data_IF_432671143762
#
_entry.id   IF_432671143762
#
_cell.length_a   1.000
_cell.length_b   1.000
_cell.length_c   1.000
_cell.angle_alpha   90.00
_cell.angle_beta   90.00
_cell.angle_gamma   90.00
#
_symmetry.space_group_name_H-M   'P 1'
#
loop_
_entity.id
_entity.type
_entity.pdbx_description
1 polymer ?
#
# COMPACT_ATOMS: atom_id res chain seq x y z
N UNK A 1 -58.30 -1.10 13.34
CA UNK A 1 -57.46 -0.74 14.86
C UNK A 1 -56.68 -0.65 14.76
N UNK A 2 -55.42 -0.87 14.00
CA UNK A 2 -53.82 -1.70 14.11
C UNK A 2 -52.45 -1.26 13.38
N UNK A 3 -52.85 0.68 12.93
CA UNK A 3 -51.84 1.33 11.96
C UNK A 3 -51.15 2.52 13.33
N UNK A 4 -51.69 2.31 15.14
CA UNK A 4 -51.41 3.85 15.79
C UNK A 4 -50.23 2.65 16.64
N UNK A 5 -49.89 1.48 16.65
CA UNK A 5 -48.89 0.55 17.64
C UNK A 5 -47.23 1.00 16.57
N UNK A 6 -47.46 0.74 15.28
CA UNK A 6 -46.25 0.31 14.14
C UNK A 6 -45.25 1.51 14.52
N UNK A 7 -45.12 2.82 14.58
CA UNK A 7 -44.65 4.12 15.03
C UNK A 7 -43.95 3.47 16.47
N UNK A 8 -44.96 2.97 17.24
CA UNK A 8 -44.28 2.93 18.69
C UNK A 8 -43.17 1.64 18.55
N UNK A 9 -43.30 0.81 18.03
CA UNK A 9 -43.00 -0.99 18.38
C UNK A 9 -41.59 -0.72 17.48
N UNK A 10 -41.67 0.09 16.37
CA UNK A 10 -40.38 0.50 15.51
C UNK A 10 -39.05 1.59 16.53
N UNK A 11 -39.44 2.54 17.41
CA UNK A 11 -38.99 3.67 17.89
C UNK A 11 -37.93 2.39 19.41
N UNK A 12 -39.25 1.43 19.99
CA UNK A 12 -38.69 0.16 20.92
C UNK A 12 -37.58 -0.40 20.56
N UNK A 13 -37.54 -1.09 18.86
CA UNK A 13 -36.62 -1.89 18.56
C UNK A 13 -35.31 -1.00 18.30
N UNK A 14 -35.30 0.25 17.50
CA UNK A 14 -34.61 0.96 17.24
C UNK A 14 -33.74 1.46 18.81
N UNK A 15 -34.42 1.92 19.85
CA UNK A 15 -33.75 2.12 20.82
C UNK A 15 -33.15 0.70 21.63
N UNK A 16 -33.57 -0.71 21.57
CA UNK A 16 -33.29 -1.85 21.85
C UNK A 16 -31.59 -2.06 21.25
N UNK A 17 -31.95 -1.73 19.73
CA UNK A 17 -30.57 -2.60 18.83
C UNK A 17 -29.57 -0.98 19.25
N UNK A 18 -29.91 0.29 19.70
CA UNK A 18 -28.92 1.10 19.55
C UNK A 18 -28.15 1.17 21.45
N UNK A 19 -29.10 0.55 22.68
CA UNK A 19 -28.89 0.14 24.02
C UNK A 19 -27.78 -0.78 23.80
N UNK A 20 -28.28 -1.92 23.30
CA UNK A 20 -27.07 -3.03 22.97
C UNK A 20 -25.98 -2.68 22.11
N UNK A 21 -26.18 -2.14 20.95
CA UNK A 21 -24.55 -1.34 20.18
C UNK A 21 -23.36 -0.77 21.47
N UNK A 22 -24.23 0.12 22.04
CA UNK A 22 -23.68 0.81 23.44
C UNK A 22 -23.35 0.11 24.44
N UNK A 23 -23.66 -1.01 24.99
CA UNK A 23 -23.59 -2.42 25.91
C UNK A 23 -22.66 -3.02 25.49
N UNK A 24 -22.04 -3.18 24.24
CA UNK A 24 -21.19 -4.26 23.11
C UNK A 24 -19.65 -3.19 22.85
N UNK A 25 -20.00 -2.29 23.72
CA UNK A 25 -18.78 -1.20 23.49
C UNK A 25 -18.75 -0.46 22.13
N UNK A 26 -19.84 -0.15 21.68
CA UNK A 26 -19.58 0.42 19.93
C UNK A 26 -19.44 2.43 20.78
N UNK A 27 -19.75 2.58 22.10
CA UNK A 27 -19.21 4.01 21.72
C UNK A 27 -17.77 3.96 22.18
N UNK A 28 -17.28 3.30 22.29
CA UNK A 28 -15.69 3.11 22.51
C UNK A 28 -14.76 2.83 21.02
N UNK A 29 -15.20 3.93 20.17
CA UNK A 29 -14.39 3.66 19.47
C UNK A 29 -12.84 3.92 19.51
N UNK A 30 -11.85 3.55 19.35
CA UNK A 30 -10.25 3.98 19.06
C UNK A 30 -10.24 4.15 18.10
N UNK A 31 -9.82 5.08 16.69
CA UNK A 31 -9.32 4.78 16.01
C UNK A 31 -8.08 4.26 16.34
N UNK A 32 -7.63 3.44 14.84
CA UNK A 32 -6.56 2.59 15.12
C UNK A 32 -5.69 4.02 14.66
N UNK A 33 -4.43 3.11 15.34
CA UNK A 33 -3.51 4.53 14.84
C UNK A 33 -2.73 3.74 13.87
N UNK A 34 -2.81 4.86 12.70
CA UNK A 34 -2.55 4.60 11.55
C UNK A 34 -0.63 4.73 11.75
N UNK A 35 0.05 3.90 11.15
CA UNK A 35 1.58 3.54 10.84
C UNK A 35 1.74 4.74 10.70
N UNK A 36 3.05 5.43 11.45
CA UNK A 36 4.07 6.54 10.22
C UNK A 36 4.78 6.00 9.18
N UNK A 37 4.10 6.01 8.05
CA UNK A 37 5.36 5.35 6.65
C UNK A 37 6.33 5.45 6.69
N UNK A 38 7.50 6.69 7.78
CA UNK A 38 7.93 6.68 7.47
C UNK A 38 8.79 5.33 8.70
N UNK A 39 8.17 5.16 9.31
CA UNK A 39 9.02 4.14 10.42
C UNK A 39 8.83 2.47 9.82
N UNK A 40 10.28 1.99 10.24
CA UNK A 40 10.73 1.07 9.02
C UNK A 40 9.42 -0.48 10.24
N UNK A 41 8.73 -1.10 9.04
CA UNK A 41 8.27 -2.23 9.65
C UNK A 41 9.31 -3.51 10.52
N UNK A 42 8.46 -3.77 11.17
CA UNK A 42 8.95 -4.67 12.17
C UNK A 42 8.97 -6.25 11.52
N UNK A 43 10.24 -6.69 11.24
CA UNK A 43 10.38 -8.03 10.71
C UNK A 43 9.47 -9.24 10.99
N UNK A 44 8.69 -9.22 11.61
CA UNK A 44 7.42 -10.37 12.00
C UNK A 44 6.53 -9.73 11.51
N UNK A 45 5.87 -8.32 10.99
CA UNK A 45 4.64 -8.08 10.17
C UNK A 45 5.10 -8.31 8.74
N UNK A 46 5.98 -8.45 8.38
CA UNK A 46 6.85 -8.81 6.97
C UNK A 46 7.10 -10.23 6.72
N UNK A 47 7.17 -10.84 7.82
CA UNK A 47 7.04 -12.35 7.81
C UNK A 47 5.64 -12.80 7.72
N UNK A 48 4.53 -12.20 8.56
CA UNK A 48 3.59 -12.96 8.42
C UNK A 48 2.58 -12.77 7.75
N UNK A 49 2.70 -12.41 6.37
CA UNK A 49 2.35 -12.15 5.01
C UNK A 49 2.69 -13.25 4.20
N UNK A 50 1.76 -14.23 3.32
CA UNK A 50 2.29 -14.91 2.65
C UNK A 50 2.78 -14.64 1.15
N UNK A 51 2.72 -13.46 0.66
CA UNK A 51 2.38 -13.32 -0.24
C UNK A 51 3.92 -12.23 -0.86
N UNK A 52 4.37 -12.25 -1.40
CA UNK A 52 6.30 -11.84 -1.70
C UNK A 52 5.37 -10.52 -2.19
N UNK A 53 4.77 -10.10 -3.02
CA UNK A 53 3.99 -9.33 -3.93
C UNK A 53 3.35 -8.40 -3.26
N UNK A 54 2.24 -8.78 -2.08
CA UNK A 54 1.73 -7.88 -1.15
C UNK A 54 2.93 -7.11 -0.27
N UNK A 55 3.53 -7.84 0.45
CA UNK A 55 5.12 -7.40 0.66
C UNK A 55 5.41 -6.23 0.40
N UNK A 56 6.13 -6.28 -1.00
CA UNK A 56 6.66 -5.44 -1.47
C UNK A 56 5.88 -4.06 -2.19
N UNK A 57 4.45 -4.07 -2.67
CA UNK A 57 3.49 -3.47 -2.89
C UNK A 57 3.04 -2.39 -1.39
N UNK A 58 3.12 -3.05 -0.52
CA UNK A 58 2.81 -2.22 0.91
C UNK A 58 4.05 -1.26 1.61
N UNK A 59 5.31 -1.88 0.88
CA UNK A 59 6.88 -1.48 1.26
C UNK A 59 6.85 -0.20 0.56
N UNK A 60 6.54 -0.49 -0.64
CA UNK A 60 6.82 0.92 -1.87
C UNK A 60 5.89 1.99 -1.37
N UNK A 61 4.67 1.65 -1.28
CA UNK A 61 3.67 2.47 -0.84
C UNK A 61 3.90 2.82 0.25
N UNK A 62 4.36 3.04 2.02
CA UNK A 62 4.87 3.02 2.14
C UNK A 62 6.50 4.19 2.49
N UNK A 63 7.48 4.30 1.41
CA UNK A 63 8.19 4.39 0.94
C UNK A 63 8.55 5.40 0.38
N UNK A 64 6.86 5.67 -0.96
CA UNK A 64 6.79 6.80 -1.63
C UNK A 64 5.82 7.77 -0.62
N UNK A 65 5.29 7.21 0.24
CA UNK A 65 4.56 8.05 1.12
C UNK A 65 5.33 8.60 2.49
N UNK A 66 5.87 8.08 2.69
CA UNK A 66 7.46 8.53 3.41
C UNK A 66 8.02 10.16 2.76
N UNK A 67 8.23 9.86 1.44
CA UNK A 67 9.05 10.58 0.84
C UNK A 67 8.23 12.27 0.72
N UNK A 68 7.30 11.73 0.08
CA UNK A 68 5.77 12.77 0.07
C UNK A 68 5.26 13.67 1.12
N UNK A 69 5.70 13.01 2.17
CA UNK A 69 4.83 13.22 4.01
C UNK A 69 3.55 13.73 3.49
N UNK A 70 2.58 11.97 2.80
CA UNK A 70 1.85 12.00 2.96
C UNK A 70 0.89 10.65 3.30
N UNK A 71 -0.25 10.64 3.16
CA UNK A 71 -1.03 9.34 3.67
C UNK A 71 -0.62 8.47 2.84
N UNK A 72 -0.44 7.34 3.41
CA UNK A 72 -0.39 5.97 2.37
C UNK A 72 -1.73 5.51 1.06
N UNK A 73 -2.31 6.09 1.85
CA UNK A 73 -3.96 5.58 1.27
C UNK A 73 -4.04 6.56 0.42
N UNK A 74 -3.48 7.83 0.13
CA UNK A 74 -4.28 9.07 -0.73
C UNK A 74 -3.12 8.18 -2.42
N UNK A 75 -1.81 7.92 -1.86
CA UNK A 75 -1.24 7.20 -3.11
C UNK A 75 -1.47 5.64 -3.73
N UNK A 76 -2.78 5.23 -3.34
CA UNK A 76 -2.90 3.79 -3.48
C UNK A 76 -4.19 4.25 -4.69
N UNK A 77 -4.44 5.55 -5.36
CA UNK A 77 -5.38 5.96 -5.98
C UNK A 77 -4.55 6.49 -6.95
N UNK A 78 -3.43 6.91 -7.11
CA UNK A 78 -2.57 7.66 -7.83
C UNK A 78 -2.01 6.08 -8.64
N UNK A 79 -1.90 5.38 -8.10
CA UNK A 79 -1.18 4.07 -8.35
C UNK A 79 -2.71 3.42 -9.48
N UNK A 80 -3.62 3.12 -9.00
CA UNK A 80 -4.80 2.13 -9.15
C UNK A 80 -5.34 3.09 -10.71
N UNK A 81 -5.16 4.59 -10.86
CA UNK A 81 -6.23 5.36 -11.10
C UNK A 81 -4.99 6.36 -12.00
N UNK A 82 -4.30 6.55 -13.38
CA UNK A 82 -3.34 7.53 -13.88
C UNK A 82 -4.57 8.58 -13.84
N UNK A 83 -5.75 8.91 -13.78
CA UNK A 83 -6.47 9.82 -14.26
C UNK A 83 -6.21 10.61 -12.74
N UNK A 84 -6.34 10.39 -11.65
CA UNK A 84 -5.85 10.62 -9.98
C UNK A 84 -4.80 11.86 -9.87
N UNK A 85 -4.07 11.46 -10.94
CA UNK A 85 -2.94 11.80 -10.92
C UNK A 85 -2.06 12.93 -10.79
N UNK A 86 -3.16 13.94 -11.96
CA UNK A 86 -3.66 15.25 -11.67
C UNK A 86 -3.53 16.05 -10.51
N UNK A 87 -5.06 15.08 -10.27
CA UNK A 87 -5.19 16.25 -8.80
C UNK A 87 -4.99 15.90 -7.72
N UNK A 88 -4.04 14.34 -7.33
CA UNK A 88 -3.01 14.50 -6.14
C UNK A 88 -1.78 15.52 -6.43
N UNK A 89 -1.63 15.65 -7.76
CA UNK A 89 -0.13 16.68 -7.64
C UNK A 89 -0.52 17.99 -7.46
N UNK A 90 -1.76 18.19 -7.83
CA UNK A 90 -2.26 19.64 -7.38
C UNK A 90 -2.88 19.62 -6.22
N UNK A 91 -3.71 18.63 -4.94
CA UNK A 91 -3.96 18.72 -4.38
C UNK A 91 -2.87 18.93 -2.78
N UNK A 92 -1.90 17.86 -3.48
CA UNK A 92 -0.40 17.87 -2.40
C UNK A 92 0.40 18.98 -2.95
N UNK A 93 0.79 19.89 -4.05
CA UNK A 93 1.65 20.90 -4.27
C UNK A 93 3.06 19.96 -4.69
N UNK A 94 3.04 18.71 -5.00
CA UNK A 94 3.83 18.34 -5.21
C UNK A 94 4.03 18.17 -6.96
N UNK A 95 5.37 17.83 -7.87
CA UNK A 95 5.67 18.31 -8.85
C UNK A 95 5.76 16.67 -9.21
N UNK A 96 5.36 16.20 -11.01
CA UNK A 96 5.52 14.86 -11.00
C UNK A 96 7.07 14.01 -10.93
N UNK A 97 8.21 15.21 -11.22
CA UNK A 97 9.84 14.61 -10.52
C UNK A 97 9.81 14.25 -9.25
N UNK A 98 9.02 14.65 -8.33
CA UNK A 98 9.12 14.70 -7.05
C UNK A 98 8.04 13.00 -6.75
N UNK A 99 6.94 13.20 -7.23
CA UNK A 99 5.67 11.50 -7.45
C UNK A 99 6.79 10.75 -8.12
N UNK A 100 7.59 11.12 -9.43
CA UNK A 100 8.35 9.81 -9.38
C UNK A 100 9.45 9.29 -8.55
N UNK A 101 10.15 10.52 -8.14
CA UNK A 101 11.46 9.88 -7.04
C UNK A 101 10.65 9.29 -6.12
N UNK A 102 9.94 9.57 -5.42
CA UNK A 102 9.10 9.10 -4.34
C UNK A 102 8.53 7.72 -4.38
N UNK A 103 8.37 7.36 -5.92
CA UNK A 103 7.51 5.72 -6.24
C UNK A 103 9.12 5.18 -6.23
N UNK A 104 10.06 5.65 -6.86
CA UNK A 104 11.87 4.95 -6.61
C UNK A 104 12.07 4.69 -5.41
N UNK A 105 12.10 5.56 -4.57
CA UNK A 105 12.41 5.71 -3.11
C UNK A 105 11.72 4.14 -2.52
N UNK A 106 10.27 4.50 -2.88
CA UNK A 106 9.39 3.45 -2.57
C UNK A 106 9.62 2.23 -2.85
N UNK A 107 10.30 1.93 -4.30
CA UNK A 107 10.95 0.31 -4.82
C UNK A 107 12.00 0.24 -4.22
N UNK A 108 12.91 0.95 -3.73
CA UNK A 108 14.12 0.72 -3.19
C UNK A 108 13.71 0.15 -1.86
N UNK A 109 13.11 0.73 -1.33
CA UNK A 109 12.18 0.64 0.46
C UNK A 109 11.79 -0.77 0.87
N UNK A 110 11.05 -1.20 -0.62
CA UNK A 110 10.41 -2.48 -0.55
C UNK A 110 11.71 -3.49 -0.94
N UNK A 111 12.85 -3.15 -1.50
CA UNK A 111 13.69 -4.54 -2.00
C UNK A 111 14.33 -4.39 -0.44
N UNK A 112 14.61 -3.63 0.40
CA UNK A 112 15.66 -3.61 1.95
C UNK A 112 14.59 -4.11 2.39
N UNK A 113 12.97 -3.84 2.70
CA UNK A 113 12.07 -5.22 3.32
C UNK A 113 12.30 -6.35 3.12
N UNK A 114 12.39 -6.32 1.60
CA UNK A 114 12.09 -7.84 1.76
C UNK A 114 13.61 -8.60 1.83
N UNK A 115 14.98 -8.53 1.98
CA UNK A 115 15.85 -8.15 2.43
C UNK A 115 15.81 -8.67 3.58
N UNK A 116 15.54 -7.54 4.50
CA UNK A 116 15.45 -7.85 5.99
C UNK A 116 14.73 -9.20 6.51
N UNK A 117 13.27 -9.24 5.46
CA UNK A 117 12.61 -10.61 5.78
C UNK A 117 13.58 -11.54 5.55
N UNK A 118 14.32 -11.85 4.76
CA UNK A 118 15.11 -12.46 4.27
C UNK A 118 13.90 -13.42 2.75
N UNK A 119 13.81 -12.79 2.29
CA UNK A 119 12.08 -13.04 1.44
C UNK A 119 13.34 -13.44 0.31
N UNK A 120 14.38 -12.18 -0.07
CA UNK A 120 15.45 -12.33 -1.13
C UNK A 120 16.80 -12.67 -0.46
N UNK A 121 17.86 -12.90 -1.33
CA UNK A 121 19.10 -12.74 -1.05
C UNK A 121 19.87 -11.34 -1.28
N UNK A 122 21.14 -11.08 -0.39
CA UNK A 122 21.15 -9.67 -0.54
C UNK A 122 22.21 -9.65 -2.28
N UNK A 123 22.53 -10.63 -2.84
CA UNK A 123 22.49 -10.21 -3.99
C UNK A 123 22.05 -10.27 -4.85
N UNK A 124 20.40 -10.42 -4.87
CA UNK A 124 19.06 -10.43 -5.38
C UNK A 124 18.38 -8.69 -4.98
N UNK A 125 18.69 -8.36 -3.86
CA UNK A 125 18.62 -7.27 -3.26
C UNK A 125 19.67 -6.29 -3.67
N UNK A 126 20.73 -6.29 -4.03
CA UNK A 126 21.59 -5.06 -5.21
C UNK A 126 21.54 -5.02 -6.70
N UNK A 127 21.22 -6.55 -7.41
CA UNK A 127 20.63 -6.46 -8.13
C UNK A 127 19.14 -5.64 -8.84
N UNK A 128 17.68 -5.65 -7.78
CA UNK A 128 17.11 -5.04 -8.09
C UNK A 128 16.83 -3.87 -7.52
N UNK A 129 17.87 -3.39 -6.84
CA UNK A 129 17.97 -1.45 -6.50
C UNK A 129 18.83 -1.23 -7.50
N UNK A 130 19.65 -1.96 -8.23
CA UNK A 130 19.71 -1.39 -9.71
C UNK A 130 18.97 -1.23 -10.81
N UNK A 131 17.91 -2.72 -11.28
CA UNK A 131 16.95 -1.99 -11.55
C UNK A 131 15.88 -0.77 -11.36
N UNK A 132 15.62 -0.85 -10.07
CA UNK A 132 15.01 0.23 -9.67
C UNK A 132 15.28 1.53 -9.42
N UNK A 133 16.75 2.04 -9.87
CA UNK A 133 17.40 3.12 -10.52
C UNK A 133 18.06 3.37 -11.95
N UNK A 134 17.01 2.56 -12.54
CA UNK A 134 16.66 2.59 -14.14
C UNK A 134 15.79 2.61 -14.57
N UNK A 135 14.90 1.86 -14.13
CA UNK A 135 13.72 1.67 -14.74
C UNK A 135 12.68 2.67 -14.50
N UNK A 136 11.93 3.10 -15.30
CA UNK A 136 10.75 4.58 -14.39
C UNK A 136 9.84 3.71 -13.43
N UNK A 137 9.92 4.58 -12.63
CA UNK A 137 8.90 3.85 -11.36
C UNK A 137 7.25 3.17 -12.31
N UNK A 138 6.93 3.80 -13.06
CA UNK A 138 5.31 3.17 -13.37
C UNK A 138 5.42 1.98 -14.43
N UNK A 139 6.52 1.85 -15.06
CA UNK A 139 7.06 0.57 -15.65
C UNK A 139 7.17 -0.68 -14.69
N UNK A 140 7.80 -0.19 -13.47
CA UNK A 140 8.13 -0.98 -12.54
C UNK A 140 7.39 -1.64 -12.03
N UNK A 141 6.01 -0.30 -12.13
CA UNK A 141 4.47 -0.57 -11.00
C UNK A 141 3.95 -1.58 -12.19
N UNK A 142 3.55 -1.37 -13.13
CA UNK A 142 2.99 -2.14 -14.38
C UNK A 142 3.73 -3.60 -14.65
N UNK A 143 5.06 -3.92 -14.35
CA UNK A 143 5.41 -4.95 -14.05
C UNK A 143 5.03 -5.74 -12.87
N UNK A 144 5.03 -5.44 -11.93
CA UNK A 144 5.06 -5.96 -10.43
C UNK A 144 3.00 -6.38 -10.42
N UNK A 145 2.14 -5.36 -11.08
CA UNK A 145 0.97 -5.79 -10.61
C UNK A 145 0.46 -6.76 -11.93
N UNK A 146 1.36 -6.95 -13.48
CA UNK A 146 0.87 -7.98 -14.16
C UNK A 146 2.02 -9.22 -13.62
N UNK A 147 2.55 -9.59 -12.71
CA UNK A 147 3.22 -10.43 -12.24
C UNK A 147 2.32 -11.24 -11.21
N UNK A 148 1.83 -12.51 -11.52
CA UNK A 148 0.77 -13.45 -10.63
C UNK A 148 2.48 -14.22 -9.72
N UNK A 149 2.19 -14.10 -8.18
CA UNK A 149 2.69 -14.32 -7.24
C UNK A 149 4.33 -14.92 -7.44
N UNK A 150 4.20 -16.25 -7.93
CA UNK A 150 5.86 -16.85 -8.01
C UNK A 150 6.05 -16.45 -9.34
N UNK A 151 6.12 -15.82 -9.92
CA UNK A 151 6.96 -14.76 -11.25
C UNK A 151 7.43 -13.62 -10.99
N UNK A 152 7.20 -13.39 -9.96
CA UNK A 152 8.16 -11.95 -9.33
C UNK A 152 10.12 -12.33 -9.71
N UNK A 153 10.24 -13.41 -9.30
CA UNK A 153 11.78 -13.72 -9.81
C UNK A 153 12.05 -14.00 -11.15
N UNK A 154 11.62 -14.33 -11.81
CA UNK A 154 11.18 -14.51 -13.57
C UNK A 154 10.61 -12.74 -13.95
N UNK A 155 10.36 -12.37 -13.51
CA UNK A 155 10.22 -10.93 -13.95
C UNK A 155 11.51 -10.21 -13.55
N UNK A 156 12.49 -10.23 -12.70
CA UNK A 156 13.93 -10.29 -12.50
C UNK A 156 14.90 -10.41 -13.50
N UNK A 157 15.07 -11.60 -13.81
CA UNK A 157 15.52 -12.49 -14.95
C UNK A 157 15.49 -11.75 -16.06
N UNK A 158 13.61 -11.30 -16.48
CA UNK A 158 13.82 -10.98 -18.03
C UNK A 158 14.09 -9.39 -17.98
N UNK A 159 14.10 -8.81 -16.69
CA UNK A 159 14.48 -7.17 -16.84
C UNK A 159 16.08 -7.19 -16.95
N UNK A 160 16.90 -7.90 -15.91
CA UNK A 160 18.10 -8.14 -16.20
C UNK A 160 18.83 -8.27 -17.69
N UNK A 161 18.01 -9.67 -18.39
CA UNK A 161 17.93 -9.69 -19.97
C UNK A 161 18.11 -8.42 -21.00
N UNK A 162 17.26 -7.65 -20.47
CA UNK A 162 16.89 -6.24 -21.61
C UNK A 162 17.61 -5.27 -20.80
N UNK A 163 18.77 -5.55 -19.75
CA UNK A 163 19.50 -4.30 -19.12
C UNK A 163 20.64 -4.90 -20.02
N UNK A 164 21.01 -6.25 -20.24
CA UNK A 164 22.06 -5.95 -20.84
C UNK A 164 22.46 -6.60 -22.37
N UNK A 165 21.18 -6.48 -22.69
CA UNK A 165 20.89 -6.88 -23.89
C UNK A 165 20.37 -5.45 -24.98
N UNK A 166 20.91 -4.11 -24.53
CA UNK A 166 20.80 -2.55 -24.73
C UNK A 166 22.08 -2.33 -24.47
#
# INVERSE_FOLDING_TARGET
MTARHAPLTAVVVAAALVGTYLALGGASYEPLDVPDPCDPRPVAELQERDELTEKLALSALDGAACELQVPREDLVFVIADPSERDEFIAEHGVTEEQLDAALEAGLVRAVDDAERAGDISSFEATLLREVAARVPAAEAIDAIESATGDDVLGLVDDLIDQVEGG
#
